data_IF_587548131952
#
_entry.id   IF_587548131952
#
_cell.length_a   1.000
_cell.length_b   1.000
_cell.length_c   1.000
_cell.angle_alpha   90.00
_cell.angle_beta   90.00
_cell.angle_gamma   90.00
#
_symmetry.space_group_name_H-M   'P 1'
#
loop_
_entity.id
_entity.type
_entity.pdbx_description
1 polymer ?
#
# COMPACT_ATOMS: atom_id res chain seq x y z
N UNK A 1 -34.50 14.29 9.62
CA UNK A 1 -33.80 13.52 10.32
C UNK A 1 -33.14 12.65 8.76
N UNK A 2 -31.71 12.71 8.52
CA UNK A 2 -31.50 12.11 7.31
C UNK A 2 -30.81 11.16 8.11
N UNK A 3 -31.84 9.99 7.45
CA UNK A 3 -30.90 8.34 7.79
C UNK A 3 -29.69 8.21 7.41
N UNK A 4 -28.49 8.33 8.26
CA UNK A 4 -27.39 7.70 7.70
C UNK A 4 -27.77 6.68 7.51
N UNK A 5 -27.53 5.89 6.28
CA UNK A 5 -27.82 4.41 6.73
C UNK A 5 -26.14 4.26 6.44
N UNK A 6 -25.95 3.50 7.49
CA UNK A 6 -24.71 2.60 7.88
C UNK A 6 -24.77 1.61 6.57
N UNK A 7 -23.11 1.73 6.38
CA UNK A 7 -23.34 0.55 5.18
C UNK A 7 -23.54 -1.07 5.19
N UNK A 8 -23.52 -1.67 4.21
CA UNK A 8 -23.55 -3.26 4.97
C UNK A 8 -22.84 -3.75 6.20
N UNK A 9 -23.09 -4.36 6.53
CA UNK A 9 -22.84 -5.13 7.86
C UNK A 9 -21.52 -5.91 7.63
N UNK A 10 -20.18 -5.64 8.22
CA UNK A 10 -19.19 -6.29 7.84
C UNK A 10 -19.07 -7.92 8.28
N UNK A 11 -18.91 -8.82 7.85
CA UNK A 11 -18.29 -10.34 8.00
C UNK A 11 -17.46 -10.82 7.86
N UNK A 12 -16.88 -11.71 8.59
CA UNK A 12 -15.39 -12.48 8.69
C UNK A 12 -15.58 -13.21 7.71
N UNK A 13 -14.10 -14.12 7.07
CA UNK A 13 -14.38 -15.22 6.52
C UNK A 13 -13.09 -15.45 5.85
N UNK A 14 -13.07 -16.63 5.43
CA UNK A 14 -12.20 -16.84 4.43
C UNK A 14 -12.29 -17.36 2.72
N UNK A 15 -11.95 -17.10 1.89
CA UNK A 15 -12.54 -17.06 0.45
C UNK A 15 -11.20 -17.94 -0.24
N UNK A 16 -11.34 -18.38 -1.47
CA UNK A 16 -10.29 -19.33 -2.62
C UNK A 16 -10.95 -18.63 -3.57
N UNK A 17 -10.53 -17.37 -4.52
CA UNK A 17 -10.86 -17.04 -5.50
C UNK A 17 -10.63 -18.26 -6.97
N UNK A 18 -11.76 -17.69 -7.73
CA UNK A 18 -11.48 -18.89 -9.01
C UNK A 18 -10.11 -18.78 -9.66
N UNK A 19 -8.99 -17.70 -9.64
CA UNK A 19 -7.82 -17.55 -9.87
C UNK A 19 -7.08 -18.02 -9.24
N UNK A 20 -6.99 -19.12 -7.80
CA UNK A 20 -6.17 -19.28 -7.19
C UNK A 20 -5.51 -18.63 -6.05
N UNK A 21 -6.04 -17.11 -5.81
CA UNK A 21 -5.81 -16.56 -4.66
C UNK A 21 -6.40 -16.80 -3.54
N UNK A 22 -6.00 -16.05 -2.96
CA UNK A 22 -6.92 -16.05 -1.01
C UNK A 22 -7.22 -14.84 -0.40
N UNK A 23 -8.34 -14.95 -0.05
CA UNK A 23 -8.43 -13.42 0.81
C UNK A 23 -9.07 -14.14 2.47
N UNK A 24 -8.51 -13.68 3.08
CA UNK A 24 -8.93 -13.49 4.94
C UNK A 24 -9.68 -12.46 5.81
N UNK A 25 -10.15 -12.23 5.52
CA UNK A 25 -10.49 -10.91 6.15
C UNK A 25 -12.14 -10.29 6.20
N UNK A 26 -12.38 -9.25 6.99
CA UNK A 26 -13.81 -8.86 6.12
C UNK A 26 -13.91 -8.50 5.35
N UNK A 27 -15.46 -8.86 4.83
CA UNK A 27 -16.24 -8.87 3.32
C UNK A 27 -18.00 -7.89 3.98
N UNK A 28 -18.07 -7.44 2.88
CA UNK A 28 -19.80 -6.99 2.87
C UNK A 28 -20.28 -7.72 1.82
N UNK A 29 -21.31 -7.86 2.14
CA UNK A 29 -22.50 -7.98 0.83
C UNK A 29 -23.32 -6.73 0.91
N UNK A 30 -22.87 -6.41 -0.91
CA UNK A 30 -23.35 -5.36 -1.80
C UNK A 30 -24.95 -5.06 -1.72
N UNK A 31 -26.08 -4.63 -2.35
CA UNK A 31 -27.15 -4.59 -2.18
C UNK A 31 -27.92 -5.54 -3.52
N UNK A 32 -26.88 -5.96 -4.44
CA UNK A 32 -27.51 -7.31 -5.54
C UNK A 32 -26.95 -8.61 -5.25
N UNK A 33 -25.86 -8.60 -3.79
CA UNK A 33 -26.05 -10.03 -3.27
C UNK A 33 -24.35 -10.70 -3.85
N UNK A 34 -23.63 -9.54 -4.07
CA UNK A 34 -22.28 -9.66 -4.40
C UNK A 34 -21.38 -9.50 -3.09
N UNK A 35 -20.66 -10.86 -2.64
CA UNK A 35 -19.65 -10.24 -1.65
C UNK A 35 -18.26 -9.56 -2.31
N UNK A 36 -17.98 -8.40 -1.46
CA UNK A 36 -16.98 -7.43 -1.51
C UNK A 36 -16.39 -7.33 -0.71
N UNK A 37 -14.97 -7.44 -1.00
CA UNK A 37 -13.67 -6.92 0.31
C UNK A 37 -14.03 -5.51 1.13
N UNK A 38 -13.98 -5.52 2.45
CA UNK A 38 -14.42 -4.28 3.20
C UNK A 38 -14.13 -4.72 4.33
N UNK A 39 -13.36 -3.91 5.34
CA UNK A 39 -12.82 -3.49 6.01
C UNK A 39 -11.81 -4.41 6.29
N UNK A 40 -10.81 -4.66 6.86
CA UNK A 40 -9.37 -5.21 7.32
C UNK A 40 -9.38 -6.81 6.53
N UNK A 41 -8.41 -7.06 6.05
CA UNK A 41 -8.11 -8.63 5.16
C UNK A 41 -6.47 -8.58 4.30
N UNK A 42 -6.36 -9.67 4.83
CA UNK A 42 -5.22 -10.21 3.58
C UNK A 42 -5.68 -10.68 2.34
N UNK A 43 -5.02 -10.29 1.62
CA UNK A 43 -5.25 -10.56 -0.18
C UNK A 43 -3.94 -11.71 -0.63
N UNK A 44 -3.56 -12.87 -0.29
CA UNK A 44 -2.76 -13.78 -1.31
C UNK A 44 -2.78 -13.87 -2.36
N UNK A 45 -2.02 -13.62 -3.99
CA UNK A 45 -2.05 -14.10 -5.10
C UNK A 45 -1.66 -15.50 -5.08
N UNK A 46 -2.11 -16.36 -6.19
CA UNK A 46 -1.48 -17.63 -6.38
C UNK A 46 0.05 -17.59 -6.89
N UNK A 47 0.49 -16.43 -7.53
CA UNK A 47 2.04 -16.13 -7.44
C UNK A 47 2.73 -15.42 -6.12
N UNK A 48 1.75 -15.50 -5.16
CA UNK A 48 2.79 -15.35 -3.71
C UNK A 48 3.20 -13.43 -3.11
N UNK A 49 2.16 -12.52 -4.01
CA UNK A 49 1.87 -11.64 -3.56
C UNK A 49 1.37 -11.43 -2.50
N UNK A 50 1.27 -10.92 -1.22
CA UNK A 50 0.90 -10.33 -0.43
C UNK A 50 0.36 -9.16 -0.24
N UNK A 51 -1.07 -8.76 0.37
CA UNK A 51 -1.84 -7.53 0.90
C UNK A 51 -2.44 -7.79 1.80
N UNK A 52 -2.07 -6.82 3.07
CA UNK A 52 -2.17 -6.77 4.24
C UNK A 52 -2.38 -5.28 4.67
N UNK A 53 -4.05 -5.24 5.00
CA UNK A 53 -4.69 -4.02 5.07
C UNK A 53 -6.16 -3.53 5.22
N UNK A 54 -6.63 -2.24 4.84
CA UNK A 54 -7.62 -1.98 4.85
C UNK A 54 -8.54 -2.05 3.36
N UNK A 55 -9.37 -2.68 2.69
CA UNK A 55 -9.98 -2.55 1.89
C UNK A 55 -11.36 -1.99 1.93
N UNK A 56 -12.12 -1.27 0.55
CA UNK A 56 -13.11 -1.13 0.70
C UNK A 56 -13.62 -1.14 -0.98
N UNK A 57 -14.87 -1.57 -0.75
CA UNK A 57 -15.19 -2.09 -2.28
C UNK A 57 -14.38 -2.82 -2.82
N UNK A 58 -13.49 -3.97 -2.39
CA UNK A 58 -12.77 -4.75 -3.34
C UNK A 58 -11.28 -4.09 -3.76
N UNK A 59 -10.84 -2.49 -3.22
CA UNK A 59 -10.10 -1.91 -3.34
C UNK A 59 -8.96 -2.09 -2.41
N UNK A 60 -8.11 -1.96 -2.07
CA UNK A 60 -6.82 -1.72 -1.21
C UNK A 60 -6.99 -0.16 -0.91
N UNK A 61 -7.26 0.50 0.40
CA UNK A 61 -7.71 1.56 0.40
C UNK A 61 -6.84 2.14 2.06
N UNK A 62 -6.71 3.04 2.30
CA UNK A 62 -6.25 3.55 3.86
C UNK A 62 -4.87 2.55 4.07
N UNK A 63 -4.52 2.75 5.33
CA UNK A 63 -3.61 1.75 5.66
C UNK A 63 -2.92 0.73 5.24
N UNK A 64 -1.82 0.09 4.77
CA UNK A 64 -1.82 -1.49 4.38
C UNK A 64 -0.33 -1.45 4.04
N UNK A 65 0.39 -3.15 3.86
CA UNK A 65 1.68 -3.54 3.40
C UNK A 65 1.30 -4.61 2.05
N UNK A 66 2.17 -4.14 1.24
CA UNK A 66 2.09 -4.94 0.04
C UNK A 66 3.58 -5.76 -0.36
N UNK A 67 3.51 -6.83 0.09
CA UNK A 67 4.67 -7.45 -0.13
C UNK A 67 4.79 -8.30 -1.71
N UNK A 68 5.81 -8.41 -2.22
CA UNK A 68 6.10 -9.21 -3.41
C UNK A 68 7.20 -10.38 -2.90
N UNK A 69 7.05 -11.42 -3.94
CA UNK A 69 8.06 -13.11 -3.59
C UNK A 69 9.59 -11.96 -3.85
N UNK A 70 9.79 -11.09 -4.45
CA UNK A 70 11.38 -10.19 -5.11
C UNK A 70 11.84 -9.87 -3.78
N UNK A 71 11.00 -9.95 -3.29
CA UNK A 71 11.39 -9.11 -1.40
C UNK A 71 11.43 -7.06 -1.71
N UNK A 72 10.61 -7.19 -2.58
CA UNK A 72 10.02 -5.57 -2.91
C UNK A 72 8.46 -5.16 -1.66
N UNK A 73 8.79 -4.09 -0.62
CA UNK A 73 7.80 -4.34 0.39
C UNK A 73 7.36 -2.62 -0.05
N UNK A 74 6.21 -2.90 -0.30
CA UNK A 74 5.78 -1.36 0.06
C UNK A 74 4.48 -1.10 1.97
N UNK A 75 5.10 -0.08 2.63
CA UNK A 75 4.42 0.06 3.49
C UNK A 75 3.41 1.30 4.17
N UNK A 76 2.48 1.81 3.82
CA UNK A 76 1.85 2.74 3.81
C UNK A 76 0.00 3.04 3.19
N UNK A 77 0.07 4.23 2.77
CA UNK A 77 -1.45 4.38 2.95
C UNK A 77 -2.00 3.97 1.17
N UNK A 78 -3.32 3.81 0.89
CA UNK A 78 -3.18 3.45 -0.22
C UNK A 78 -4.71 3.95 -0.88
N UNK A 79 -5.09 4.24 -1.71
CA UNK A 79 -6.21 4.55 -2.22
C UNK A 79 -6.25 3.99 -3.95
N UNK A 80 -7.52 3.23 -3.99
CA UNK A 80 -8.21 2.84 -5.17
C UNK A 80 -7.18 2.12 -5.51
N UNK A 81 -6.58 1.07 -4.92
CA UNK A 81 -5.45 0.30 -5.59
C UNK A 81 -3.95 0.71 -5.74
N UNK A 82 -4.01 2.01 -5.42
CA UNK A 82 -2.85 2.66 -5.75
C UNK A 82 -2.06 3.16 -4.48
N UNK A 83 -0.76 2.96 -4.22
CA UNK A 83 0.83 3.78 -3.32
C UNK A 83 -0.43 5.32 -3.29
N UNK A 84 -0.70 5.39 -2.17
CA UNK A 84 -0.92 7.23 -1.94
C UNK A 84 -0.57 7.65 -0.90
N UNK A 85 -0.81 8.83 -0.35
CA UNK A 85 -0.31 9.79 0.74
C UNK A 85 0.95 9.63 0.94
N UNK A 86 1.36 9.10 2.55
CA UNK A 86 3.17 8.68 3.52
C UNK A 86 2.88 7.09 2.96
N UNK A 87 4.14 6.81 2.76
CA UNK A 87 4.46 5.34 2.60
C UNK A 87 6.05 4.95 2.35
N UNK A 88 6.70 3.79 2.80
CA UNK A 88 7.82 3.17 2.70
C UNK A 88 8.09 2.61 1.40
N UNK A 89 8.94 2.84 0.50
CA UNK A 89 8.72 1.39 -0.45
C UNK A 89 10.09 0.76 -0.06
N UNK A 90 10.73 -0.22 -0.05
CA UNK A 90 12.08 -1.01 0.06
C UNK A 90 11.89 -1.98 -1.24
N UNK A 91 13.12 -1.71 -1.67
CA UNK A 91 13.39 -1.91 -3.25
C UNK A 91 14.24 -3.75 -2.90
N UNK A 92 13.83 -4.56 -3.74
CA UNK A 92 14.86 -5.66 -3.37
C UNK A 92 16.05 -5.93 -2.88
N UNK A 93 17.21 -4.97 -3.28
CA UNK A 93 18.25 -4.79 -3.38
C UNK A 93 18.56 -3.99 -1.94
N UNK A 94 17.70 -3.90 -0.91
CA UNK A 94 17.52 -3.28 0.22
C UNK A 94 17.34 -1.67 0.27
N UNK A 95 17.71 -0.96 -0.88
CA UNK A 95 17.37 0.76 -0.57
C UNK A 95 15.77 0.95 -0.26
N UNK A 96 16.05 2.21 -0.20
CA UNK A 96 14.30 2.24 0.49
C UNK A 96 13.87 3.90 0.16
N UNK A 97 12.71 4.25 -0.26
CA UNK A 97 12.13 5.80 -0.08
C UNK A 97 11.15 5.86 0.85
N UNK A 98 11.78 6.89 1.88
CA UNK A 98 9.94 6.94 2.60
C UNK A 98 10.09 8.35 2.68
N UNK A 99 8.07 8.90 1.47
CA UNK A 99 7.81 9.78 1.57
C UNK A 99 6.24 9.87 0.93
N UNK A 100 5.83 11.36 0.31
CA UNK A 100 4.56 11.57 0.10
C UNK A 100 4.63 10.66 -1.57
N UNK A 101 3.14 9.47 -2.08
CA UNK A 101 2.65 8.62 -2.93
C UNK A 101 1.74 9.72 -3.44
N UNK A 102 1.40 9.45 -5.11
CA UNK A 102 0.48 9.65 -5.51
C UNK A 102 0.20 8.91 -6.83
N UNK A 103 -0.51 8.05 -6.75
CA UNK A 103 -0.92 6.64 -7.84
C UNK A 103 0.27 5.72 -8.19
N UNK A 104 0.78 5.68 -7.46
CA UNK A 104 1.99 4.55 -7.50
C UNK A 104 3.39 5.38 -7.47
N UNK A 105 3.75 6.72 -7.65
CA UNK A 105 4.83 7.68 -8.22
C UNK A 105 5.18 8.38 -6.98
N UNK A 106 6.55 8.46 -6.38
CA UNK A 106 6.82 9.65 -5.23
C UNK A 106 7.14 10.90 -5.53
N UNK A 107 6.24 11.59 -4.95
CA UNK A 107 5.59 12.82 -5.15
C UNK A 107 5.92 13.77 -3.76
N UNK A 108 6.67 15.31 -3.72
CA UNK A 108 7.01 16.02 -2.49
C UNK A 108 8.00 15.71 -1.59
N UNK A 109 7.95 15.96 -0.47
CA UNK A 109 8.95 15.77 0.05
C UNK A 109 9.11 14.09 0.57
N UNK A 110 10.64 13.70 0.48
CA UNK A 110 10.76 12.17 1.14
C UNK A 110 12.36 12.52 0.89
N UNK A 111 12.63 11.24 1.62
CA UNK A 111 14.24 10.58 1.63
C UNK A 111 14.14 9.42 0.82
N UNK A 112 15.17 8.90 0.10
CA UNK A 112 16.00 7.88 -0.17
C UNK A 112 16.84 7.50 -0.09
N UNK A 113 17.30 6.12 0.69
CA UNK A 113 18.57 5.98 1.26
C UNK A 113 19.04 4.49 0.08
N UNK A 114 20.32 4.71 -0.20
CA UNK A 114 20.60 3.31 -1.34
C UNK A 114 21.10 2.29 -0.81
N UNK A 115 21.25 1.47 -1.48
CA UNK A 115 22.42 0.46 -0.86
C UNK A 115 23.29 0.44 0.02
N UNK A 116 24.37 1.75 0.12
CA UNK A 116 25.23 2.20 0.62
C UNK A 116 24.79 2.77 1.93
N UNK A 117 23.72 2.82 2.49
CA UNK A 117 23.31 3.77 3.58
C UNK A 117 23.03 5.28 3.18
N UNK A 118 23.78 5.77 2.02
CA UNK A 118 23.71 6.88 2.00
C UNK A 118 22.02 7.29 1.75
N UNK A 119 22.20 9.01 2.27
CA UNK A 119 20.81 9.34 2.43
C UNK A 119 20.59 10.52 1.43
N UNK A 120 19.59 10.99 0.64
CA UNK A 120 18.83 11.72 -0.08
C UNK A 120 18.02 12.48 0.16
N UNK A 121 17.75 13.89 -0.05
CA UNK A 121 16.29 14.72 0.92
C UNK A 121 15.90 15.23 -0.17
N UNK A 122 15.13 15.62 -0.54
CA UNK A 122 14.09 16.51 -1.40
C UNK A 122 12.58 16.25 -1.49
N UNK A 123 12.57 17.23 -3.06
CA UNK A 123 11.03 16.69 -3.49
C UNK A 123 11.14 16.36 -4.52
N UNK A 124 10.14 15.02 -4.46
CA UNK A 124 10.66 13.79 -5.94
C UNK A 124 8.94 14.34 -6.14
N UNK A 125 9.20 14.65 -7.85
CA UNK A 125 8.09 14.53 -8.90
C UNK A 125 8.07 13.30 -9.41
N UNK A 126 8.00 12.58 -9.67
CA UNK A 126 7.63 11.06 -10.26
C UNK A 126 9.24 10.46 -10.97
N UNK A 127 9.81 10.53 -11.29
CA UNK A 127 10.99 10.37 -11.88
C UNK A 127 11.86 11.46 -11.64
N UNK A 128 11.54 12.84 -11.76
CA UNK A 128 12.68 14.00 -11.23
C UNK A 128 13.21 14.30 -9.33
N UNK A 129 13.84 14.18 -9.22
CA UNK A 129 14.15 14.63 -7.73
C UNK A 129 14.65 16.14 -7.74
N UNK A 130 13.89 17.23 -8.00
CA UNK A 130 14.42 18.43 -7.88
C UNK A 130 15.46 19.11 -6.72
N UNK A 131 16.18 19.72 -6.77
CA UNK A 131 17.45 19.61 -5.26
C UNK A 131 17.28 19.08 -4.26
N UNK A 132 17.56 17.75 -4.74
CA UNK A 132 18.04 16.33 -4.10
C UNK A 132 19.67 17.31 -3.06
N UNK A 133 19.54 16.84 -1.80
CA UNK A 133 20.69 17.15 -1.21
C UNK A 133 20.94 15.71 -0.72
N UNK A 134 22.62 15.61 -0.74
CA UNK A 134 23.03 14.72 -0.36
C UNK A 134 23.39 14.65 0.92
N UNK A 135 23.00 14.20 1.98
CA UNK A 135 23.36 14.15 3.45
C UNK A 135 24.55 13.33 3.65
N UNK A 136 25.44 13.91 3.94
CA UNK A 136 26.34 13.85 4.56
C UNK A 136 26.27 12.43 6.43
N UNK A 137 26.07 11.65 6.25
CA UNK A 137 26.36 10.73 7.66
C UNK A 137 27.56 10.63 8.28
N UNK A 138 28.21 11.22 8.33
CA UNK A 138 29.67 11.69 9.24
C UNK A 138 29.80 10.95 10.52
N UNK A 139 29.21 9.45 10.98
CA UNK A 139 29.83 9.21 12.47
C UNK A 139 30.81 9.68 12.69
N UNK A 140 31.29 10.64 13.80
CA UNK A 140 32.69 11.05 14.29
C UNK A 140 33.06 9.79 15.58
#
# INVERSE_FOLDING_TARGET
MVSVHAGPPLQKGVYIFPNGDKYDGEYSQSDIGVLERNGIGTHTTKDGVVYTGRWVQDKMSGQGKLEHPSGAVYDGEFYNNTFHGRGKYVWPDGSFYEGNWEENKMEGDGEFIDTEGQTWTGTFRHRAAPGLRFKLNLEI
#
